data_IF_602430472904
#
_entry.id   IF_602430472904
#
_cell.length_a   1.000
_cell.length_b   1.000
_cell.length_c   1.000
_cell.angle_alpha   90.00
_cell.angle_beta   90.00
_cell.angle_gamma   90.00
#
_symmetry.space_group_name_H-M   'P 1'
#
loop_
_entity.id
_entity.type
_entity.pdbx_description
1 polymer ?
#
# COMPACT_ATOMS: atom_id res chain seq x y z
N UNK A 1 -2.54 -6.07 -11.85
CA UNK A 1 -3.10 -5.24 -10.92
C UNK A 1 -4.80 -4.42 -12.05
N UNK A 2 -5.00 -5.17 -13.06
CA UNK A 2 -6.34 -4.21 -14.17
C UNK A 2 -7.61 -4.63 -13.67
N UNK A 3 -8.00 -5.68 -13.20
CA UNK A 3 -9.02 -6.06 -12.92
C UNK A 3 -9.91 -4.78 -11.80
N UNK A 4 -8.95 -4.25 -10.96
CA UNK A 4 -9.76 -3.51 -10.15
C UNK A 4 -10.41 -1.92 -10.80
N UNK A 5 -9.19 -1.81 -11.89
CA UNK A 5 -9.55 -0.57 -12.90
C UNK A 5 -11.25 -0.13 -13.34
N UNK A 6 -11.97 -1.78 -13.81
CA UNK A 6 -12.61 -1.86 -14.01
C UNK A 6 -14.17 -2.03 -12.88
N UNK A 7 -14.14 -1.68 -11.84
CA UNK A 7 -14.65 -1.18 -10.64
C UNK A 7 -15.25 0.63 -11.20
N UNK A 8 -16.40 0.75 -10.79
CA UNK A 8 -17.34 1.90 -10.80
C UNK A 8 -17.74 2.80 -9.44
N UNK A 9 -17.61 4.12 -9.59
CA UNK A 9 -18.49 4.59 -8.05
C UNK A 9 -19.87 4.73 -8.74
N UNK A 10 -20.31 4.52 -7.66
CA UNK A 10 -22.20 4.36 -7.75
C UNK A 10 -22.79 2.79 -7.38
N UNK A 11 -24.24 2.93 -7.31
CA UNK A 11 -24.49 1.61 -7.67
C UNK A 11 -24.16 0.73 -9.35
N UNK A 12 -25.18 -0.34 -8.98
CA UNK A 12 -24.78 -1.32 -10.39
C UNK A 12 -25.24 -0.91 -11.67
N UNK A 13 -26.53 -0.13 -10.66
CA UNK A 13 -28.16 0.51 -11.95
C UNK A 13 -27.64 1.50 -12.54
N UNK A 14 -26.67 2.14 -11.96
CA UNK A 14 -26.41 3.71 -11.58
C UNK A 14 -24.81 4.40 -12.07
N UNK A 15 -23.96 3.78 -12.91
CA UNK A 15 -22.64 4.02 -12.88
C UNK A 15 -22.29 5.65 -12.87
N UNK A 16 -21.61 5.86 -12.25
CA UNK A 16 -20.86 7.46 -12.65
C UNK A 16 -19.85 7.38 -13.18
N UNK A 17 -18.91 6.67 -12.59
CA UNK A 17 -17.46 7.04 -13.60
C UNK A 17 -16.32 5.47 -12.62
N UNK A 18 -15.38 5.49 -13.53
CA UNK A 18 -14.27 4.67 -13.27
C UNK A 18 -14.12 4.80 -11.53
N UNK A 19 -14.08 4.07 -10.90
CA UNK A 19 -13.29 3.84 -9.30
C UNK A 19 -11.79 4.13 -9.33
N UNK A 20 -11.64 5.31 -9.82
CA UNK A 20 -10.25 5.37 -9.51
C UNK A 20 -9.71 6.50 -8.24
N UNK A 21 -8.51 6.32 -8.02
CA UNK A 21 -7.82 7.38 -7.05
C UNK A 21 -8.35 7.53 -5.79
N UNK A 22 -9.10 6.61 -5.22
CA UNK A 22 -9.49 6.53 -3.91
C UNK A 22 -8.62 6.28 -2.74
N UNK A 23 -7.41 6.88 -2.76
CA UNK A 23 -6.57 6.92 -2.10
C UNK A 23 -6.20 8.58 -1.38
N UNK A 24 -6.25 8.22 0.24
CA UNK A 24 -6.53 9.45 0.95
C UNK A 24 -4.86 10.47 0.64
N UNK A 25 -4.82 11.45 0.44
CA UNK A 25 -3.39 11.70 0.37
C UNK A 25 -2.53 11.55 1.83
N UNK A 26 -1.14 11.85 1.49
CA UNK A 26 -0.16 11.79 2.95
C UNK A 26 -0.20 12.87 3.94
N UNK A 27 -0.34 12.20 4.93
CA UNK A 27 -0.31 13.61 5.86
C UNK A 27 0.29 13.30 6.73
N UNK A 28 0.68 14.70 7.30
CA UNK A 28 1.66 14.85 8.82
C UNK A 28 1.80 13.65 10.03
N UNK A 29 3.11 13.29 9.81
CA UNK A 29 3.35 12.59 11.09
C UNK A 29 2.85 13.03 12.34
N UNK A 30 3.34 14.22 12.06
CA UNK A 30 3.25 15.42 13.77
C UNK A 30 4.09 14.88 15.13
N UNK A 31 4.96 14.09 14.83
CA UNK A 31 6.02 13.90 15.68
C UNK A 31 5.27 12.40 16.17
N UNK A 32 4.59 11.35 16.36
CA UNK A 32 4.12 9.98 16.51
C UNK A 32 5.33 9.53 15.76
N UNK A 33 5.45 7.99 16.96
CA UNK A 33 6.60 7.31 16.34
C UNK A 33 5.64 6.41 15.78
N UNK A 34 6.00 5.54 14.29
CA UNK A 34 5.90 4.29 13.79
C UNK A 34 6.34 3.48 14.50
N UNK A 35 5.97 1.94 14.79
CA UNK A 35 6.99 1.09 14.85
C UNK A 35 6.57 0.04 14.17
N UNK A 36 7.62 -1.03 13.71
CA UNK A 36 7.80 -2.17 12.73
C UNK A 36 7.86 -3.52 12.93
N UNK A 37 7.49 -4.17 13.01
CA UNK A 37 7.50 -6.23 13.12
C UNK A 37 8.84 -6.68 12.21
N UNK A 38 9.46 -5.82 11.87
CA UNK A 38 10.20 -6.11 10.83
C UNK A 38 11.79 -5.22 11.02
N UNK A 39 13.21 -6.34 11.70
CA UNK A 39 14.20 -5.41 11.37
C UNK A 39 15.02 -5.25 10.40
N UNK A 40 15.22 -3.66 10.67
CA UNK A 40 16.09 -2.95 9.35
C UNK A 40 17.95 -3.01 9.31
N UNK A 41 18.10 -3.86 10.74
CA UNK A 41 19.78 -4.03 11.14
C UNK A 41 20.41 -4.62 10.93
N UNK A 42 19.81 -5.81 10.18
CA UNK A 42 20.10 -7.44 10.45
C UNK A 42 20.89 -8.13 9.67
N UNK A 43 21.83 -9.06 10.35
CA UNK A 43 23.16 -9.43 10.47
C UNK A 43 22.74 -10.02 8.41
N UNK A 44 23.75 -10.30 7.72
CA UNK A 44 23.58 -11.17 7.07
C UNK A 44 22.93 -12.21 6.69
N UNK A 45 23.25 -12.94 7.97
CA UNK A 45 22.74 -14.57 7.90
C UNK A 45 21.58 -14.77 8.75
N UNK A 46 21.14 -13.72 9.58
CA UNK A 46 20.18 -14.32 10.37
C UNK A 46 18.49 -14.84 9.63
N UNK A 47 17.55 -15.24 10.15
CA UNK A 47 16.85 -15.72 8.99
C UNK A 47 15.68 -15.26 9.28
N UNK A 48 15.30 -13.77 10.65
CA UNK A 48 14.05 -12.98 11.03
C UNK A 48 13.45 -12.74 9.84
N UNK A 49 11.99 -11.92 9.52
CA UNK A 49 11.85 -11.04 8.70
C UNK A 49 12.39 -9.74 8.13
N UNK A 50 12.83 -9.23 7.02
CA UNK A 50 13.56 -8.53 6.75
C UNK A 50 12.87 -7.60 5.78
N UNK A 51 12.70 -6.35 5.39
CA UNK A 51 12.41 -5.52 4.13
C UNK A 51 12.79 -6.13 3.01
N UNK A 52 12.01 -6.72 2.28
CA UNK A 52 13.11 -6.77 1.01
C UNK A 52 13.26 -5.47 0.40
N UNK A 53 14.25 -5.25 -0.48
CA UNK A 53 14.90 -4.12 -0.53
C UNK A 53 14.09 -3.68 -2.43
N UNK A 54 13.68 -5.05 -2.98
CA UNK A 54 12.92 -4.87 -4.00
C UNK A 54 11.53 -4.89 -4.29
N UNK A 55 10.97 -3.68 -4.15
CA UNK A 55 9.11 -4.21 -3.95
C UNK A 55 9.41 -3.16 -5.50
N UNK A 56 9.56 -3.72 -6.41
CA UNK A 56 8.85 -3.83 -7.75
C UNK A 56 7.99 -4.60 -7.97
N UNK A 57 6.46 -4.25 -8.39
CA UNK A 57 5.43 -4.42 -8.59
C UNK A 57 5.48 -5.00 -10.23
N UNK A 58 5.79 -6.05 -10.62
CA UNK A 58 5.81 -6.64 -11.91
C UNK A 58 4.12 -6.04 -12.57
#
# INVERSE_FOLDING_TARGET
>A
MYALRRLMQGSENTPKAPLGNNARPLQGLHHRTIRTNIDFHKPPDAKCPSMKPDARYK
#
